data_IF_416665039312
#
_entry.id   IF_416665039312
#
_cell.length_a   1.000
_cell.length_b   1.000
_cell.length_c   1.000
_cell.angle_alpha   90.00
_cell.angle_beta   90.00
_cell.angle_gamma   90.00
#
_symmetry.space_group_name_H-M   'P 1'
#
loop_
_entity.id
_entity.type
_entity.pdbx_description
1 polymer ?
#
# COMPACT_ATOMS: atom_id res chain seq x y z
N UNK A 1 13.44 30.15 63.06
CA UNK A 1 13.70 28.90 62.53
C UNK A 1 13.08 28.50 61.01
N UNK A 2 13.98 28.12 60.11
CA UNK A 2 13.74 28.39 58.74
C UNK A 2 12.56 27.15 58.59
N UNK A 3 12.27 26.71 57.52
CA UNK A 3 11.91 25.64 56.69
C UNK A 3 11.42 26.46 55.06
N UNK A 4 12.35 26.57 54.41
CA UNK A 4 12.27 26.67 52.81
C UNK A 4 12.18 25.40 52.41
N UNK A 5 11.70 25.45 51.04
CA UNK A 5 11.46 24.40 49.75
C UNK A 5 10.21 23.78 49.29
N UNK A 6 9.79 24.57 48.78
CA UNK A 6 9.10 23.85 47.43
C UNK A 6 9.39 23.96 46.53
N UNK A 7 10.45 23.44 46.06
CA UNK A 7 11.35 23.61 44.48
C UNK A 7 10.06 22.90 43.45
N UNK A 8 9.49 23.99 42.61
CA UNK A 8 8.47 24.28 41.47
C UNK A 8 9.62 24.08 40.08
N UNK A 9 10.12 22.61 39.70
CA UNK A 9 10.89 22.06 38.39
C UNK A 9 9.56 21.96 37.99
N UNK A 10 10.15 22.96 36.64
CA UNK A 10 8.76 23.14 35.49
C UNK A 10 8.87 21.96 34.84
N UNK A 11 7.68 21.11 34.77
CA UNK A 11 7.46 20.07 34.13
C UNK A 11 7.09 20.35 32.36
N UNK A 12 8.48 19.43 31.74
CA UNK A 12 8.82 19.88 30.15
C UNK A 12 7.66 19.17 29.91
N UNK A 13 6.39 19.97 29.92
CA UNK A 13 5.54 19.57 28.32
C UNK A 13 5.46 20.03 27.20
N UNK A 14 4.97 18.80 26.53
CA UNK A 14 5.12 19.14 24.83
C UNK A 14 5.78 19.44 24.09
N UNK A 15 6.96 19.05 23.91
CA UNK A 15 7.43 18.84 22.24
C UNK A 15 7.37 17.57 21.19
N UNK A 16 5.92 17.14 21.54
CA UNK A 16 5.66 16.42 20.48
C UNK A 16 3.85 16.45 19.73
N UNK A 17 3.53 17.72 19.76
CA UNK A 17 2.25 18.34 19.08
C UNK A 17 2.96 18.61 17.65
N UNK A 18 3.79 19.77 18.41
CA UNK A 18 4.42 20.29 16.47
C UNK A 18 5.09 19.42 15.58
N UNK A 19 5.56 18.00 15.72
CA UNK A 19 6.36 17.20 14.65
C UNK A 19 5.98 16.21 13.56
N UNK A 20 4.00 16.62 13.66
CA UNK A 20 3.61 15.89 12.51
C UNK A 20 3.47 16.99 11.14
N UNK A 21 3.53 18.31 11.48
CA UNK A 21 4.00 19.00 10.18
C UNK A 21 4.73 19.04 9.72
N UNK A 22 5.43 18.19 8.45
CA UNK A 22 6.19 18.20 7.40
C UNK A 22 6.89 16.78 7.38
N UNK A 23 6.41 15.42 7.73
CA UNK A 23 6.70 14.30 7.81
C UNK A 23 6.07 13.65 6.15
N UNK A 24 6.31 13.73 5.13
CA UNK A 24 6.09 12.38 4.35
C UNK A 24 5.32 11.33 5.03
N UNK A 25 4.39 11.29 4.13
CA UNK A 25 3.48 9.45 4.23
C UNK A 25 4.39 8.36 4.24
N UNK A 26 4.16 7.07 4.99
CA UNK A 26 5.21 5.90 4.85
C UNK A 26 5.04 5.56 3.39
N UNK A 27 6.51 5.09 2.89
CA UNK A 27 6.35 4.69 1.26
C UNK A 27 7.66 3.92 1.12
N UNK A 28 7.57 2.82 0.25
CA UNK A 28 9.33 2.63 -0.65
C UNK A 28 8.98 1.81 -1.83
N UNK A 29 9.87 3.18 -2.44
CA UNK A 29 9.64 3.26 -3.88
C UNK A 29 10.53 2.27 -4.43
N UNK A 30 11.83 1.67 -3.48
CA UNK A 30 11.92 0.30 -4.60
C UNK A 30 11.85 -0.80 -4.12
N UNK A 31 10.43 -0.86 -3.06
CA UNK A 31 9.80 -2.18 -3.17
C UNK A 31 8.33 -1.82 -3.97
N UNK A 32 7.91 -0.93 -4.39
CA UNK A 32 7.00 -0.86 -5.58
C UNK A 32 7.57 -1.16 -7.22
N UNK A 33 8.90 -0.78 -7.09
CA UNK A 33 9.45 -0.77 -8.25
C UNK A 33 9.71 -2.57 -8.24
N UNK A 34 10.58 -2.55 -7.04
CA UNK A 34 10.39 -4.41 -7.06
C UNK A 34 9.64 -5.70 -7.14
N UNK A 35 8.10 -5.24 -7.13
CA UNK A 35 6.79 -5.77 -7.76
C UNK A 35 6.68 -5.26 -8.19
N UNK A 36 6.79 -4.20 -9.36
CA UNK A 36 6.14 -3.83 -10.61
C UNK A 36 7.12 -4.58 -11.54
N UNK A 37 8.37 -4.55 -11.90
CA UNK A 37 9.62 -5.32 -12.44
C UNK A 37 9.17 -7.18 -11.84
N UNK A 38 8.82 -7.05 -11.06
CA UNK A 38 8.64 -9.08 -10.45
C UNK A 38 7.19 -9.36 -11.24
N UNK A 39 6.29 -8.23 -11.74
CA UNK A 39 4.73 -8.82 -12.30
C UNK A 39 5.36 -8.67 -14.01
N UNK A 40 6.54 -7.82 -14.07
CA UNK A 40 6.83 -8.22 -15.70
C UNK A 40 7.35 -9.13 -16.12
N UNK A 41 8.07 -9.84 -14.89
CA UNK A 41 8.53 -11.52 -15.25
C UNK A 41 8.43 -12.50 -15.00
N UNK A 42 7.38 -12.11 -14.50
CA UNK A 42 6.12 -13.05 -13.96
C UNK A 42 4.89 -12.97 -13.54
N UNK A 43 4.00 -12.45 -14.58
CA UNK A 43 2.92 -11.44 -14.76
C UNK A 43 1.73 -11.55 -13.93
N UNK A 44 1.37 -13.84 -14.04
CA UNK A 44 0.23 -14.49 -13.28
C UNK A 44 0.77 -14.73 -11.92
N UNK A 45 1.77 -15.31 -11.87
CA UNK A 45 2.13 -15.74 -10.26
C UNK A 45 2.37 -14.96 -9.57
N UNK A 46 2.74 -13.18 -10.11
CA UNK A 46 3.01 -12.04 -9.11
C UNK A 46 1.58 -11.20 -8.66
N UNK A 47 0.92 -11.56 -9.93
CA UNK A 47 -0.67 -10.76 -9.88
C UNK A 47 -1.21 -11.28 -8.64
N UNK A 48 -1.12 -13.07 -8.49
CA UNK A 48 -2.28 -13.48 -8.09
C UNK A 48 -1.20 -13.31 -6.61
N UNK A 49 -0.15 -13.31 -5.98
CA UNK A 49 0.13 -12.73 -4.71
C UNK A 49 -0.50 -11.79 -4.58
N UNK A 50 0.16 -10.24 -5.71
CA UNK A 50 -0.78 -8.93 -5.14
C UNK A 50 -2.04 -9.22 -5.23
N UNK A 51 -3.15 -9.74 -5.15
CA UNK A 51 -4.59 -9.82 -5.68
C UNK A 51 -4.85 -10.18 -4.26
N UNK A 52 -4.23 -11.54 -3.57
CA UNK A 52 -4.29 -11.78 -2.06
C UNK A 52 -4.08 -10.63 -0.91
N UNK A 53 -2.97 -9.96 -1.48
CA UNK A 53 -2.38 -9.51 -0.16
C UNK A 53 -2.16 -7.96 -0.25
N UNK A 54 -2.57 -7.05 -1.65
CA UNK A 54 -2.37 -5.33 -2.38
C UNK A 54 -3.54 -5.41 -2.99
N UNK A 55 -3.94 -3.74 -2.72
CA UNK A 55 -4.84 -3.25 -4.06
C UNK A 55 -4.08 -2.00 -4.37
N UNK A 56 -4.66 -1.46 -5.60
CA UNK A 56 -4.13 -0.82 -6.45
C UNK A 56 -3.48 0.31 -5.66
N UNK A 57 -4.49 0.81 -4.49
CA UNK A 57 -4.20 2.35 -3.49
C UNK A 57 -3.00 1.97 -2.92
N UNK A 58 -2.90 0.63 -2.59
CA UNK A 58 -1.13 0.37 -1.88
C UNK A 58 0.28 1.16 -2.26
N UNK A 59 -0.07 1.06 -3.63
CA UNK A 59 1.28 1.93 -4.35
C UNK A 59 0.86 3.55 -3.80
N UNK A 60 1.72 3.56 -3.52
CA UNK A 60 2.12 5.55 -3.28
C UNK A 60 2.49 6.08 -4.68
N UNK A 61 3.22 5.85 -5.07
CA UNK A 61 3.71 6.37 -6.47
C UNK A 61 2.58 6.34 -7.26
N UNK A 62 1.49 7.83 -8.15
CA UNK A 62 0.44 7.16 -8.97
C UNK A 62 0.69 6.75 -10.13
N UNK A 63 2.38 6.51 -10.84
CA UNK A 63 2.33 5.76 -11.77
C UNK A 63 2.62 4.65 -11.81
N UNK A 64 3.39 4.30 -10.41
CA UNK A 64 3.07 2.72 -10.06
C UNK A 64 1.34 2.17 -10.44
N UNK A 65 0.85 2.92 -9.79
CA UNK A 65 -0.64 2.50 -9.65
C UNK A 65 -0.85 2.46 -11.17
N UNK A 66 -0.59 3.33 -11.92
CA UNK A 66 -1.38 3.16 -13.36
C UNK A 66 -0.49 1.88 -13.72
N UNK A 67 0.46 1.60 -13.77
CA UNK A 67 1.32 0.37 -14.57
C UNK A 67 0.48 -0.55 -13.99
N UNK A 68 0.30 -0.53 -12.44
CA UNK A 68 -0.03 -1.95 -11.91
C UNK A 68 -1.54 -2.52 -12.28
N UNK A 69 -2.71 -1.37 -12.61
CA UNK A 69 -3.80 -2.10 -13.31
C UNK A 69 -3.53 -2.03 -14.54
N UNK A 70 -2.51 -1.09 -15.49
CA UNK A 70 -2.60 -1.76 -16.67
C UNK A 70 -2.03 -2.68 -16.73
N UNK A 71 -1.35 -3.62 -15.88
CA UNK A 71 -0.50 -5.05 -15.87
C UNK A 71 -1.66 -6.06 -15.58
N UNK A 72 -2.40 -5.81 -15.00
CA UNK A 72 -3.95 -7.04 -14.30
C UNK A 72 -4.88 -6.57 -15.26
N UNK A 73 -5.02 -5.84 -16.09
CA UNK A 73 -5.81 -5.79 -17.45
C UNK A 73 -5.31 -6.88 -18.50
N UNK A 74 -4.25 -6.25 -18.84
CA UNK A 74 -3.55 -6.89 -20.06
C UNK A 74 -3.83 -8.46 -20.00
N UNK A 75 -3.34 -8.82 -18.15
CA UNK A 75 -3.54 -10.09 -17.77
C UNK A 75 -5.05 -11.04 -18.00
N UNK A 76 -5.45 -10.44 -17.54
CA UNK A 76 -7.16 -10.51 -17.54
C UNK A 76 -7.88 -10.72 -19.29
N UNK A 77 -6.98 -9.94 -20.22
CA UNK A 77 -6.99 -9.87 -21.35
C UNK A 77 -6.24 -11.03 -22.39
N UNK A 78 -5.46 -11.89 -21.32
CA UNK A 78 -4.31 -13.13 -21.82
C UNK A 78 -3.94 -12.56 -23.14
N UNK A 79 -3.05 -10.89 -22.94
CA UNK A 79 -2.77 -9.88 -23.64
C UNK A 79 -0.96 -10.13 -23.29
N UNK A 80 0.17 -10.69 -24.18
CA UNK A 80 1.41 -10.31 -23.44
C UNK A 80 2.23 -9.09 -22.73
N UNK A 81 2.57 -9.26 -21.60
CA UNK A 81 3.60 -8.43 -20.93
C UNK A 81 4.84 -8.50 -20.90
N UNK A 82 5.20 -7.58 -22.17
CA UNK A 82 6.56 -7.15 -22.22
C UNK A 82 6.60 -5.51 -22.42
N UNK A 83 7.49 -5.42 -23.09
CA UNK A 83 7.85 -3.16 -23.54
C UNK A 83 6.80 -2.47 -24.14
N UNK A 84 7.11 -3.56 -25.53
CA UNK A 84 6.13 -2.77 -26.57
C UNK A 84 4.62 -2.58 -26.04
N UNK A 85 4.69 -3.54 -25.67
CA UNK A 85 2.75 -3.73 -24.95
C UNK A 85 2.86 -2.87 -24.18
N UNK A 86 3.29 -3.05 -23.32
CA UNK A 86 3.11 -2.51 -22.34
C UNK A 86 3.22 -0.25 -22.91
N UNK A 87 4.69 -0.25 -23.40
CA UNK A 87 4.94 0.98 -24.02
C UNK A 87 3.42 1.56 -25.32
N UNK A 88 3.20 0.86 -25.80
CA UNK A 88 2.17 0.77 -26.59
C UNK A 88 0.82 1.04 -25.65
N UNK A 89 0.52 0.50 -25.20
CA UNK A 89 -1.35 0.74 -24.46
C UNK A 89 -1.10 2.10 -23.44
N UNK A 90 0.57 2.10 -22.88
CA UNK A 90 0.16 3.48 -22.51
C UNK A 90 0.43 4.99 -23.15
N UNK A 91 0.68 4.49 -24.46
CA UNK A 91 0.95 5.46 -25.08
C UNK A 91 -0.82 6.06 -25.72
N UNK A 92 -1.89 4.45 -25.85
CA UNK A 92 -2.67 4.67 -26.64
C UNK A 92 -3.98 5.09 -25.45
N UNK A 93 -3.55 4.99 -24.19
CA UNK A 93 -4.03 5.98 -23.24
C UNK A 93 -3.97 7.16 -22.71
N UNK A 94 -2.93 8.17 -23.36
CA UNK A 94 -1.87 9.15 -23.64
C UNK A 94 -1.35 9.22 -21.88
N UNK A 95 -1.21 7.98 -21.30
CA UNK A 95 -0.26 7.73 -19.71
C UNK A 95 0.96 7.75 -20.01
N UNK A 96 1.69 7.63 -21.18
CA UNK A 96 3.43 7.30 -21.02
C UNK A 96 4.22 8.35 -20.41
N UNK A 97 3.77 9.69 -20.57
CA UNK A 97 4.62 10.83 -20.16
C UNK A 97 4.11 10.87 -18.44
N UNK A 98 2.84 10.59 -18.14
CA UNK A 98 2.57 10.62 -16.74
C UNK A 98 3.27 9.36 -15.85
N UNK A 99 3.85 8.35 -16.30
CA UNK A 99 4.94 7.33 -15.67
C UNK A 99 6.16 7.65 -15.76
N UNK A 100 6.31 8.82 -16.30
CA UNK A 100 8.00 9.30 -16.54
C UNK A 100 8.90 8.67 -17.96
N UNK A 101 7.94 8.16 -18.81
CA UNK A 101 8.09 8.18 -20.07
C UNK A 101 8.69 6.63 -20.34
N UNK A 102 9.37 6.26 -21.77
CA UNK A 102 9.50 5.50 -22.01
C UNK A 102 11.15 4.83 -21.64
N UNK A 103 12.01 5.38 -20.82
CA UNK A 103 13.00 5.56 -20.25
C UNK A 103 12.85 4.58 -18.31
N UNK A 104 11.86 5.60 -17.76
CA UNK A 104 11.50 4.90 -17.24
C UNK A 104 11.21 3.45 -16.74
N UNK A 105 10.19 3.07 -17.74
CA UNK A 105 9.46 2.02 -18.06
C UNK A 105 10.40 1.29 -18.40
N UNK A 106 11.71 1.55 -19.24
CA UNK A 106 12.54 0.08 -19.22
C UNK A 106 13.46 -0.33 -18.06
N UNK A 107 13.75 1.21 -16.78
CA UNK A 107 14.51 0.66 -15.94
C UNK A 107 13.73 -0.14 -15.16
N UNK A 108 12.44 0.10 -14.87
CA UNK A 108 11.58 -0.95 -14.45
C UNK A 108 12.00 -2.16 -14.85
N UNK A 109 11.65 -2.65 -16.16
CA UNK A 109 12.31 -3.46 -16.27
C UNK A 109 13.25 -4.13 -16.17
N UNK A 110 14.61 -4.16 -15.74
CA UNK A 110 15.73 -4.26 -15.44
C UNK A 110 16.19 -3.82 -13.42
N UNK A 111 14.93 -3.65 -12.93
CA UNK A 111 15.52 -3.61 -11.28
C UNK A 111 15.60 -4.67 -10.91
N UNK A 112 15.09 -6.07 -11.12
CA UNK A 112 15.18 -7.09 -9.70
C UNK A 112 15.83 -7.80 -11.19
N UNK A 113 16.85 -8.63 -10.90
CA UNK A 113 16.89 -9.87 -11.72
C UNK A 113 16.02 -11.34 -11.85
N UNK A 114 15.09 -11.68 -10.91
CA UNK A 114 13.76 -12.69 -10.62
C UNK A 114 12.91 -12.00 -10.14
N UNK A 115 12.08 -12.62 -10.10
CA UNK A 115 10.49 -12.66 -9.60
C UNK A 115 10.73 -13.41 -8.22
N UNK A 116 12.19 -14.04 -7.89
CA UNK A 116 11.56 -14.94 -6.60
C UNK A 116 11.53 -14.10 -5.53
N UNK A 117 11.83 -12.62 -5.22
CA UNK A 117 11.34 -12.46 -3.52
C UNK A 117 10.54 -11.45 -4.21
N UNK A 118 9.66 -11.39 -4.62
CA UNK A 118 8.27 -10.77 -5.23
C UNK A 118 7.10 -10.39 -3.69
N UNK A 119 7.04 -11.75 -3.40
CA UNK A 119 6.34 -11.68 -1.93
C UNK A 119 6.96 -10.76 -1.21
N UNK A 120 8.39 -10.75 -1.10
CA UNK A 120 8.60 -9.93 0.16
C UNK A 120 8.53 -8.56 0.02
N UNK A 121 9.11 -7.80 -1.13
CA UNK A 121 8.69 -6.66 -1.99
C UNK A 121 6.74 -6.35 -1.56
N UNK A 122 6.38 -7.12 -1.70
CA UNK A 122 4.66 -7.50 -1.80
C UNK A 122 4.56 -6.49 -0.27
N UNK A 123 4.93 -7.48 0.99
CA UNK A 123 5.15 -7.15 1.96
C UNK A 123 5.41 -5.80 2.61
N UNK A 124 6.71 -5.52 2.08
CA UNK A 124 7.13 -3.84 2.51
C UNK A 124 5.81 -3.33 1.71
N UNK A 125 5.47 -3.42 0.90
CA UNK A 125 4.12 -1.72 0.43
C UNK A 125 2.97 -2.09 1.47
N UNK A 126 2.44 -3.45 1.34
CA UNK A 126 1.55 -3.69 2.60
C UNK A 126 1.31 -2.86 3.92
N UNK A 127 2.96 -3.46 3.87
CA UNK A 127 3.33 -2.11 5.50
C UNK A 127 3.13 -1.15 5.47
N UNK A 128 4.38 -0.51 4.47
CA UNK A 128 4.12 1.18 4.30
C UNK A 128 2.39 1.56 3.87
N UNK A 129 2.11 0.86 3.59
CA UNK A 129 0.48 1.05 2.88
C UNK A 129 -0.59 0.95 4.26
N UNK A 130 -0.62 0.04 4.98
CA UNK A 130 -0.95 -0.12 6.51
C UNK A 130 -0.85 0.92 7.13
N UNK A 131 0.22 1.63 7.58
CA UNK A 131 0.71 2.88 8.03
C UNK A 131 0.33 4.16 7.41
N UNK A 132 -0.47 4.53 5.83
CA UNK A 132 -0.51 5.06 5.81
C UNK A 132 -1.67 5.61 5.60
N UNK A 133 -2.70 4.45 6.36
CA UNK A 133 -4.18 4.45 6.26
C UNK A 133 -4.01 4.12 8.12
N UNK A 134 -3.80 4.14 8.68
CA UNK A 134 -3.01 4.32 10.19
C UNK A 134 -3.37 6.28 10.39
N UNK A 135 -2.26 6.29 9.97
CA UNK A 135 -1.58 8.09 10.18
C UNK A 135 -3.46 9.00 9.57
N UNK A 136 -4.06 8.82 8.33
CA UNK A 136 -4.34 9.18 8.04
C UNK A 136 -6.20 8.96 8.54
N UNK A 137 -6.12 8.18 8.78
CA UNK A 137 -7.62 8.21 9.81
C UNK A 137 -7.42 7.96 11.25
N UNK A 138 -6.02 8.14 11.95
CA UNK A 138 -6.23 9.38 13.29
C UNK A 138 -6.12 10.66 12.79
N UNK A 139 -5.27 11.12 11.90
CA UNK A 139 -6.02 12.61 11.38
C UNK A 139 -7.20 13.23 11.40
N UNK A 140 -8.15 12.34 10.74
CA UNK A 140 -9.32 12.77 10.67
C UNK A 140 -10.22 12.40 12.10
N UNK A 141 -10.00 11.00 12.66
CA UNK A 141 -10.63 11.67 14.17
C UNK A 141 -9.82 12.55 15.04
N UNK A 142 -8.75 13.18 14.64
CA UNK A 142 -8.44 14.90 15.20
C UNK A 142 -8.88 15.24 14.76
N UNK A 143 -8.93 15.32 13.34
CA UNK A 143 -9.90 16.61 13.33
C UNK A 143 -11.25 16.85 13.76
N UNK A 144 -12.18 15.72 13.94
CA UNK A 144 -13.13 15.56 14.23
C UNK A 144 -13.87 15.68 15.25
N UNK A 145 -12.61 15.60 16.48
CA UNK A 145 -12.75 15.71 17.35
C UNK A 145 -12.41 17.55 17.88
N UNK A 146 -12.02 17.90 17.24
CA UNK A 146 -12.02 19.53 17.28
C UNK A 146 -13.31 19.86 16.38
N UNK A 147 -13.81 19.76 15.27
CA UNK A 147 -14.89 19.83 15.06
C UNK A 147 -16.44 19.89 15.59
N UNK A 148 -16.36 19.05 16.32
CA UNK A 148 -17.72 19.33 17.61
C UNK A 148 -18.78 18.72 17.04
N UNK A 149 -19.42 18.20 15.92
CA UNK A 149 -20.66 17.97 15.10
C UNK A 149 -21.35 17.13 15.85
N UNK A 150 -21.20 16.42 16.80
CA UNK A 150 -21.85 14.96 16.82
C UNK A 150 -21.36 15.19 18.48
N UNK A 151 -23.05 13.98 19.07
CA UNK A 151 -22.73 13.93 20.64
C UNK A 151 -21.80 12.82 20.64
N UNK A 152 -21.00 13.07 21.95
CA UNK A 152 -19.18 12.56 22.13
C UNK A 152 -19.12 11.00 22.45
N UNK A 153 -20.43 10.32 22.41
CA UNK A 153 -20.71 8.54 22.43
C UNK A 153 -21.32 8.06 21.02
N UNK A 154 -21.17 9.25 20.19
CA UNK A 154 -21.87 8.72 18.59
C UNK A 154 -20.52 8.92 17.30
N UNK A 155 -19.65 9.64 18.21
CA UNK A 155 -18.14 10.44 17.69
C UNK A 155 -17.18 8.62 18.22
N UNK A 156 -17.39 8.08 19.54
CA UNK A 156 -16.54 7.28 20.00
C UNK A 156 -17.12 6.02 19.16
N UNK A 157 -18.39 5.66 18.99
CA UNK A 157 -18.69 4.53 18.30
C UNK A 157 -18.14 4.46 16.22
N UNK A 158 -18.15 5.87 16.21
CA UNK A 158 -17.67 5.70 14.79
C UNK A 158 -16.00 5.63 14.33
N UNK A 159 -15.47 6.25 15.72
CA UNK A 159 -13.92 5.69 15.84
C UNK A 159 -13.12 4.68 16.37
N UNK A 160 -14.58 3.83 16.81
CA UNK A 160 -13.91 2.28 17.21
C UNK A 160 -14.18 1.56 15.76
N UNK A 161 -15.47 2.03 15.07
CA UNK A 161 -15.73 1.23 13.31
C UNK A 161 -14.18 1.95 12.67
N UNK A 162 -14.01 2.61 12.93
CA UNK A 162 -12.67 3.13 11.59
C UNK A 162 -11.51 2.10 12.11
N UNK A 163 -11.43 2.09 13.12
CA UNK A 163 -9.94 1.69 13.88
C UNK A 163 -10.40 0.12 13.79
N UNK A 164 -11.52 -0.29 14.08
CA UNK A 164 -11.56 -1.68 13.32
C UNK A 164 -11.73 -2.62 11.97
N UNK A 165 -12.27 -1.37 11.02
CA UNK A 165 -12.13 -1.65 9.72
C UNK A 165 -10.86 -1.49 9.33
N UNK A 166 -9.69 -0.94 9.87
CA UNK A 166 -7.83 -1.22 9.71
C UNK A 166 -7.94 -2.45 9.83
N UNK A 167 -8.18 -2.89 10.99
CA UNK A 167 -8.09 -4.25 11.76
C UNK A 167 -8.64 -5.61 10.87
N UNK A 168 -9.54 -5.19 10.37
CA UNK A 168 -10.06 -6.32 9.61
C UNK A 168 -9.61 -6.15 7.48
N UNK A 169 -9.19 -4.85 7.22
CA UNK A 169 -8.92 -5.32 6.04
C UNK A 169 -7.46 -5.82 6.11
N UNK A 170 -6.61 -5.82 6.84
CA UNK A 170 -5.54 -6.83 7.68
C UNK A 170 -5.70 -8.60 7.62
N UNK A 171 -6.90 -8.73 8.21
CA UNK A 171 -7.21 -10.22 8.21
C UNK A 171 -8.43 -10.88 7.36
N UNK A 172 -8.57 -10.45 6.51
CA UNK A 172 -9.54 -10.51 5.58
C UNK A 172 -9.00 -10.94 4.36
N UNK A 173 -7.35 -10.38 4.05
CA UNK A 173 -6.47 -11.19 3.36
C UNK A 173 -6.08 -12.44 3.99
N UNK A 174 -5.58 -12.55 4.88
CA UNK A 174 -5.50 -13.97 5.09
C UNK A 174 -6.30 -15.54 5.23
N UNK A 175 -7.61 -14.54 4.91
CA UNK A 175 -8.79 -15.83 5.24
C UNK A 175 -9.31 -16.17 3.64
N UNK A 176 -8.91 -15.87 2.56
CA UNK A 176 -9.21 -16.81 1.58
C UNK A 176 -8.84 -18.18 1.54
N UNK A 177 -9.72 -19.12 1.48
CA UNK A 177 -9.25 -20.68 1.74
C UNK A 177 -8.94 -20.93 0.37
N UNK A 178 -7.70 -21.71 0.68
CA UNK A 178 -6.40 -22.64 -0.12
C UNK A 178 -7.64 -23.61 -0.98
N UNK A 179 -8.90 -23.07 -1.69
CA UNK A 179 -9.79 -24.54 -2.22
C UNK A 179 -9.87 -25.02 -3.62
N UNK A 180 -8.60 -24.53 -4.34
CA UNK A 180 -8.64 -24.91 -5.75
C UNK A 180 -7.00 -25.45 -5.77
N UNK A 181 -6.26 -25.96 -5.34
CA UNK A 181 -5.54 -26.59 -5.46
C UNK A 181 -4.99 -28.18 -5.46
N UNK A 182 -6.82 -28.95 -5.21
CA UNK A 182 -6.84 -30.06 -4.80
C UNK A 182 -7.66 -31.10 -6.39
N UNK A 183 -7.62 -30.59 -7.27
CA UNK A 183 -7.73 -31.40 -8.55
C UNK A 183 -7.20 -31.11 -9.52
N UNK A 184 -6.17 -31.93 -9.63
CA UNK A 184 -5.16 -32.32 -10.78
C UNK A 184 -4.79 -33.80 -10.72
N UNK A 185 -4.90 -34.89 -10.01
CA UNK A 185 -4.31 -36.12 -9.83
C UNK A 185 -5.44 -36.88 -9.96
N UNK A 186 -5.67 -37.41 -10.85
CA UNK A 186 -6.68 -39.09 -11.31
C UNK A 186 -6.73 -38.90 -12.79
N UNK A 187 -6.23 -39.60 -13.96
CA UNK A 187 -6.23 -40.77 -14.12
C UNK A 187 -5.44 -41.18 -15.11
N UNK A 188 -4.48 -42.05 -14.56
CA UNK A 188 -3.21 -42.47 -16.37
C UNK A 188 -3.70 -44.26 -15.85
N UNK A 189 -4.51 -44.34 -16.51
CA UNK A 189 -4.17 -46.20 -17.08
C UNK A 189 -4.56 -46.23 -18.21
#
# INVERSE_FOLDING_TARGET
MKMDLFDSSPRQQSKSTARAEGRSLPFSEDGEKGVLCSLFLSPRGVLDLCQIKLRPEAFYTPAHQILFNLVAELVDSNKPIDFITLKQALKDRAQLDEIGGPEYLSDLFSFVPSAANADYYIDIIREKYLLRQMIMTCNRVVSDCYDHREEVDALLDRVEQQIFSLTNCNVQIDLRPTKELVMGCHSGN
#
